data_IF_057177929234
#
_entry.id   IF_057177929234
#
_cell.length_a   1.000
_cell.length_b   1.000
_cell.length_c   1.000
_cell.angle_alpha   90.00
_cell.angle_beta   90.00
_cell.angle_gamma   90.00
#
_symmetry.space_group_name_H-M   'P 1'
#
loop_
_entity.id
_entity.type
_entity.pdbx_description
1 polymer ?
#
# COMPACT_ATOMS: atom_id res chain seq x y z
N UNK A 1 -13.63 45.07 -2.48
CA UNK A 1 -13.60 43.74 -2.26
C UNK A 1 -13.63 43.86 -0.87
N UNK A 2 -15.03 43.00 -0.38
CA UNK A 2 -15.01 42.76 1.02
C UNK A 2 -13.66 41.94 2.10
N UNK A 3 -13.49 42.25 3.02
CA UNK A 3 -12.68 41.34 3.99
C UNK A 3 -12.26 39.98 3.85
N UNK A 4 -14.26 39.62 3.98
CA UNK A 4 -13.91 38.35 3.79
C UNK A 4 -13.97 37.38 2.62
N UNK A 5 -13.96 37.84 2.02
CA UNK A 5 -13.64 37.70 0.13
C UNK A 5 -12.16 37.52 -0.18
N UNK A 6 -11.14 38.65 0.22
CA UNK A 6 -9.87 38.59 0.34
C UNK A 6 -9.20 37.35 1.01
N UNK A 7 -9.75 36.79 2.16
CA UNK A 7 -9.23 35.84 3.36
C UNK A 7 -10.08 34.46 2.55
N UNK A 8 -10.77 34.37 1.76
CA UNK A 8 -11.10 32.75 1.40
C UNK A 8 -10.23 32.76 0.60
N UNK A 9 -10.12 33.86 -0.71
CA UNK A 9 -9.25 33.81 -1.72
C UNK A 9 -7.47 33.60 -1.09
N UNK A 10 -7.13 33.76 -0.49
CA UNK A 10 -5.99 33.64 -0.07
C UNK A 10 -5.61 32.48 0.49
N UNK A 11 -6.69 31.48 1.44
CA UNK A 11 -7.04 30.33 2.09
C UNK A 11 -7.16 29.28 0.57
N UNK A 12 -7.74 30.03 -0.50
CA UNK A 12 -7.83 29.05 -1.68
C UNK A 12 -6.12 28.76 -2.25
N UNK A 13 -5.78 29.94 -1.95
CA UNK A 13 -4.03 30.52 -3.12
C UNK A 13 -3.15 29.29 -2.41
N UNK A 14 -3.50 29.27 -0.67
CA UNK A 14 -2.43 28.91 0.00
C UNK A 14 -2.98 26.92 0.03
N UNK A 15 -3.88 27.05 0.00
CA UNK A 15 -4.39 25.34 -0.72
C UNK A 15 -4.00 25.08 -1.90
N UNK A 16 -4.33 25.76 -2.72
CA UNK A 16 -3.36 25.50 -4.46
C UNK A 16 -2.15 25.14 -4.03
N UNK A 17 -1.41 25.97 -3.62
CA UNK A 17 0.44 26.24 -3.49
C UNK A 17 0.49 24.99 -2.70
N UNK A 18 -0.22 24.30 -1.68
CA UNK A 18 0.10 23.17 -0.96
C UNK A 18 -0.15 21.50 -2.10
N UNK A 19 -1.04 21.96 -2.71
CA UNK A 19 -1.50 20.94 -3.44
C UNK A 19 -0.16 20.47 -4.40
N UNK A 20 -0.08 21.51 -4.83
CA UNK A 20 1.13 21.54 -6.27
C UNK A 20 2.66 20.95 -5.52
N UNK A 21 2.13 21.67 -4.54
CA UNK A 21 4.01 21.01 -3.43
C UNK A 21 3.78 19.48 -3.43
N UNK A 22 2.65 18.93 -2.82
CA UNK A 22 2.12 17.20 -2.56
C UNK A 22 2.30 16.84 -3.73
N UNK A 23 1.89 17.29 -5.00
CA UNK A 23 2.06 16.59 -6.61
C UNK A 23 3.33 16.21 -6.51
N UNK A 24 4.52 17.20 -6.65
CA UNK A 24 5.40 17.37 -6.83
C UNK A 24 6.12 16.23 -6.09
N UNK A 25 5.94 16.31 -4.63
CA UNK A 25 6.77 16.05 -3.64
C UNK A 25 5.96 14.29 -4.02
N UNK A 26 4.96 13.71 -4.47
CA UNK A 26 4.56 12.57 -4.84
C UNK A 26 5.42 12.37 -6.22
N UNK A 27 5.63 12.34 -6.86
CA UNK A 27 5.83 12.10 -8.28
C UNK A 27 7.34 12.04 -8.14
N UNK A 28 7.90 13.18 -7.20
CA UNK A 28 9.46 12.40 -6.87
C UNK A 28 9.27 11.36 -5.96
N UNK A 29 8.92 11.08 -4.92
CA UNK A 29 8.49 9.46 -3.95
C UNK A 29 8.34 8.77 -5.20
N UNK A 30 7.30 8.55 -6.15
CA UNK A 30 7.46 7.27 -6.95
C UNK A 30 8.77 7.05 -8.20
N UNK A 31 9.16 8.39 -8.77
CA UNK A 31 10.49 8.42 -9.09
C UNK A 31 11.83 7.87 -8.39
N UNK A 32 12.05 8.04 -7.25
CA UNK A 32 12.76 7.50 -6.35
C UNK A 32 12.30 6.37 -6.31
N UNK A 33 11.27 5.67 -5.89
CA UNK A 33 10.71 4.24 -5.56
C UNK A 33 11.22 3.49 -7.26
N UNK A 34 11.08 3.66 -8.23
CA UNK A 34 11.52 3.29 -9.09
C UNK A 34 12.79 2.92 -9.81
N UNK A 35 13.46 4.19 -9.33
CA UNK A 35 14.80 4.21 -9.18
C UNK A 35 15.32 3.51 -8.79
N UNK A 36 14.93 3.47 -7.34
CA UNK A 36 15.76 2.09 -6.18
C UNK A 36 15.55 0.61 -6.81
N UNK A 37 14.50 0.29 -7.39
CA UNK A 37 13.68 -0.77 -7.83
C UNK A 37 14.59 -1.41 -8.92
N UNK A 38 14.82 -0.48 -9.75
CA UNK A 38 15.97 -0.61 -10.91
C UNK A 38 17.63 -0.57 -10.58
N UNK A 39 17.72 -0.25 -9.68
CA UNK A 39 18.98 0.16 -8.94
C UNK A 39 19.36 -1.80 -8.13
N UNK A 40 18.26 -1.72 -7.10
CA UNK A 40 18.30 -3.22 -6.99
C UNK A 40 18.33 -4.11 -7.78
N UNK A 41 17.52 -4.14 -9.10
CA UNK A 41 17.13 -5.10 -10.31
C UNK A 41 18.09 -4.68 -11.38
N UNK A 42 19.11 -4.22 -11.78
CA UNK A 42 19.34 -3.66 -13.04
C UNK A 42 19.27 -4.32 -14.46
N UNK A 43 19.05 -5.69 -14.07
CA UNK A 43 19.02 -6.93 -15.29
C UNK A 43 17.39 -6.46 -15.47
N UNK A 44 16.55 -5.89 -15.11
CA UNK A 44 15.48 -5.37 -15.48
C UNK A 44 14.75 -4.18 -16.27
N UNK A 45 16.54 -3.44 -16.72
CA UNK A 45 16.39 -2.35 -17.18
C UNK A 45 15.86 -2.34 -18.66
N UNK A 46 14.99 -1.83 -19.57
CA UNK A 46 15.09 -1.52 -20.78
C UNK A 46 13.67 -2.71 -21.09
N UNK A 47 13.24 -4.06 -20.02
CA UNK A 47 12.75 -4.84 -20.00
C UNK A 47 10.89 -4.27 -19.99
N UNK A 48 10.47 -4.69 -21.58
CA UNK A 48 8.81 -4.34 -22.00
C UNK A 48 8.06 -5.15 -20.87
N UNK A 49 7.28 -4.45 -19.80
CA UNK A 49 6.17 -4.79 -18.90
C UNK A 49 5.14 -4.43 -19.22
N UNK A 50 4.60 -4.29 -20.16
CA UNK A 50 3.37 -3.93 -20.56
C UNK A 50 3.00 -2.26 -20.71
N UNK A 51 3.63 -1.63 -20.18
CA UNK A 51 3.70 -0.42 -19.70
C UNK A 51 3.79 -0.20 -18.16
N UNK A 52 3.84 -0.76 -17.49
CA UNK A 52 3.93 -0.97 -16.12
C UNK A 52 4.94 -0.43 -15.54
N UNK A 53 4.87 0.18 -14.57
CA UNK A 53 6.31 0.45 -13.71
C UNK A 53 6.59 -0.54 -12.62
N UNK A 54 7.74 -1.02 -11.83
CA UNK A 54 8.19 -2.08 -11.40
C UNK A 54 7.76 -1.78 -9.99
N UNK A 55 7.49 -0.65 -9.61
CA UNK A 55 6.30 -0.44 -8.15
C UNK A 55 5.34 -1.26 -8.16
N UNK A 56 4.72 -1.25 -9.67
CA UNK A 56 2.95 -2.31 -9.69
C UNK A 56 2.83 -3.59 -9.88
N UNK A 57 4.70 -4.38 -9.89
CA UNK A 57 4.79 -5.96 -10.39
C UNK A 57 4.54 -6.96 -9.10
N UNK A 58 4.45 -6.38 -8.00
CA UNK A 58 4.60 -7.23 -6.60
C UNK A 58 6.23 -7.69 -6.58
N UNK A 59 7.44 -7.21 -7.20
CA UNK A 59 8.61 -8.32 -6.97
C UNK A 59 8.65 -8.85 -5.60
N UNK A 60 8.18 -8.09 -4.56
CA UNK A 60 8.98 -8.36 -3.08
C UNK A 60 8.41 -9.49 -2.57
N UNK A 61 7.20 -9.31 -3.19
CA UNK A 61 5.85 -10.22 -2.65
C UNK A 61 5.75 -11.23 -3.35
N UNK A 62 6.51 -11.48 -4.69
CA UNK A 62 7.12 -12.97 -5.51
C UNK A 62 7.90 -13.84 -5.40
N UNK A 63 7.35 -15.07 -4.49
CA UNK A 63 8.17 -16.19 -4.00
C UNK A 63 9.17 -16.67 -4.76
N UNK A 64 9.40 -16.52 -6.24
CA UNK A 64 9.53 -17.28 -7.06
C UNK A 64 10.99 -15.82 -7.84
N UNK A 65 10.27 -15.16 -7.56
CA UNK A 65 11.49 -13.56 -8.31
C UNK A 65 12.14 -13.57 -7.13
N UNK A 66 11.82 -13.27 -5.74
CA UNK A 66 12.58 -13.03 -5.01
C UNK A 66 13.94 -14.52 -4.61
N UNK A 67 13.34 -15.47 -4.48
CA UNK A 67 13.89 -16.62 -4.44
C UNK A 67 15.09 -16.73 -5.41
N UNK A 68 14.89 -16.20 -6.93
CA UNK A 68 15.62 -16.01 -7.96
C UNK A 68 16.62 -15.22 -7.82
N UNK A 69 16.03 -13.67 -6.93
CA UNK A 69 16.81 -12.43 -6.92
C UNK A 69 17.96 -12.56 -5.97
N UNK A 70 17.33 -13.74 -4.76
CA UNK A 70 18.61 -14.26 -3.87
C UNK A 70 19.90 -15.07 -4.37
N UNK A 71 19.77 -15.83 -5.37
CA UNK A 71 20.14 -16.91 -5.88
C UNK A 71 21.08 -16.16 -6.66
N UNK A 72 20.62 -14.96 -7.49
CA UNK A 72 21.73 -14.06 -8.06
C UNK A 72 22.35 -13.06 -7.43
N UNK A 73 22.14 -12.62 -6.48
CA UNK A 73 23.01 -11.84 -5.44
C UNK A 73 24.31 -12.90 -4.76
N UNK A 74 23.76 -14.10 -4.73
CA UNK A 74 25.08 -15.14 -4.21
C UNK A 74 26.21 -15.04 -5.20
N UNK A 75 25.42 -15.67 -6.56
CA UNK A 75 26.45 -15.85 -7.60
C UNK A 75 26.85 -14.42 -8.15
N UNK A 76 26.64 -13.54 -7.81
CA UNK A 76 27.26 -11.98 -7.96
C UNK A 76 28.62 -12.09 -7.21
N UNK A 77 28.61 -12.42 -6.36
CA UNK A 77 29.84 -12.16 -5.70
C UNK A 77 31.18 -12.82 -6.20
N UNK A 78 30.91 -13.32 -7.48
CA UNK A 78 32.10 -13.98 -8.06
C UNK A 78 31.25 -14.07 -9.49
N UNK A 79 31.20 -12.84 -10.25
CA UNK A 79 30.98 -12.88 -11.49
C UNK A 79 31.59 -13.57 -12.58
N UNK A 80 33.00 -13.69 -12.52
CA UNK A 80 33.50 -14.44 -13.48
C UNK A 80 33.86 -15.29 -13.58
N UNK A 81 33.60 -16.15 -12.61
CA UNK A 81 33.36 -17.73 -12.55
C UNK A 81 31.70 -18.31 -12.86
N UNK A 82 30.67 -17.60 -12.64
CA UNK A 82 29.37 -17.51 -12.76
C UNK A 82 28.87 -16.70 -13.81
N UNK A 83 29.53 -16.91 -15.12
CA UNK A 83 29.08 -15.79 -15.65
C UNK A 83 27.69 -16.46 -17.00
N UNK A 84 28.09 -17.08 -17.31
CA UNK A 84 26.66 -17.67 -17.88
C UNK A 84 25.81 -18.14 -17.19
N UNK A 85 26.06 -18.65 -16.09
CA UNK A 85 25.11 -18.94 -14.13
C UNK A 85 24.08 -17.99 -14.29
N UNK A 86 24.76 -16.80 -14.28
CA UNK A 86 24.88 -15.05 -14.10
C UNK A 86 23.18 -15.33 -15.34
N UNK A 87 24.09 -15.33 -16.38
CA UNK A 87 23.38 -14.39 -17.49
C UNK A 87 21.61 -15.43 -17.77
N UNK A 88 21.84 -16.47 -17.33
CA UNK A 88 20.79 -17.50 -17.52
C UNK A 88 19.93 -17.05 -16.08
N UNK A 89 19.75 -16.91 -15.14
CA UNK A 89 19.25 -16.52 -13.97
C UNK A 89 18.63 -15.20 -14.41
N UNK A 90 19.38 -14.46 -15.14
CA UNK A 90 18.46 -12.89 -15.46
C UNK A 90 17.84 -12.59 -16.04
N UNK A 91 18.04 -14.08 -17.07
CA UNK A 91 17.14 -14.47 -18.31
C UNK A 91 15.85 -14.83 -17.64
N UNK A 92 15.98 -15.55 -16.28
CA UNK A 92 14.73 -16.38 -15.61
C UNK A 92 13.87 -14.73 -14.87
N UNK A 93 14.73 -14.16 -13.98
CA UNK A 93 14.46 -12.72 -13.57
C UNK A 93 13.64 -12.00 -14.33
N UNK A 94 13.97 -12.04 -15.65
CA UNK A 94 13.20 -10.83 -17.18
C UNK A 94 11.75 -11.89 -17.43
N UNK A 95 12.17 -13.18 -17.20
CA UNK A 95 10.76 -13.70 -17.98
C UNK A 95 9.99 -13.73 -16.76
N UNK A 96 10.40 -13.78 -15.82
CA UNK A 96 9.17 -13.60 -14.21
C UNK A 96 8.80 -12.47 -14.39
N UNK A 97 9.26 -11.66 -14.24
CA UNK A 97 9.22 -9.85 -13.96
C UNK A 97 7.69 -10.03 -15.31
N UNK A 98 8.35 -10.37 -16.45
CA UNK A 98 7.40 -10.27 -17.63
C UNK A 98 6.13 -10.75 -17.50
N UNK A 99 5.76 -12.21 -16.87
CA UNK A 99 5.21 -12.64 -16.71
C UNK A 99 4.02 -12.58 -15.54
N UNK A 100 4.61 -11.80 -14.34
CA UNK A 100 3.79 -10.84 -13.34
C UNK A 100 3.24 -9.61 -13.76
N UNK A 101 3.74 -8.75 -14.84
CA UNK A 101 3.60 -7.70 -15.83
C UNK A 101 2.26 -8.38 -16.54
N UNK A 102 2.11 -9.15 -17.20
CA UNK A 102 1.46 -10.06 -18.07
C UNK A 102 0.15 -10.46 -17.18
N UNK A 103 0.56 -11.26 -15.97
CA UNK A 103 -0.75 -11.43 -14.61
C UNK A 103 -1.49 -10.20 -14.12
N UNK A 104 -0.49 -8.83 -14.07
CA UNK A 104 -1.41 -7.74 -13.85
C UNK A 104 -2.13 -7.23 -14.56
N UNK A 105 -1.42 -7.35 -15.93
CA UNK A 105 -2.40 -6.82 -17.20
C UNK A 105 -3.83 -7.99 -17.26
N UNK A 106 -3.54 -9.30 -17.25
CA UNK A 106 -4.96 -10.26 -17.33
C UNK A 106 -6.03 -10.06 -16.22
N UNK A 107 -5.71 -9.65 -14.87
CA UNK A 107 -6.26 -9.29 -14.08
C UNK A 107 -7.44 -8.36 -13.86
N UNK A 108 -6.65 -7.19 -14.87
CA UNK A 108 -7.29 -5.69 -14.56
C UNK A 108 -8.40 -6.54 -15.75
N UNK A 109 -8.54 -6.72 -16.98
CA UNK A 109 -8.89 -7.01 -17.94
C UNK A 109 -10.05 -7.82 -17.69
N UNK A 110 -10.04 -9.50 -16.97
CA UNK A 110 -10.77 -10.02 -16.18
C UNK A 110 -12.01 -9.03 -15.10
N UNK A 111 -11.52 -8.22 -14.62
CA UNK A 111 -12.26 -7.06 -13.23
C UNK A 111 -13.10 -6.41 -14.51
N UNK A 112 -12.29 -5.60 -15.24
CA UNK A 112 -12.61 -5.00 -16.28
C UNK A 112 -14.33 -5.90 -17.26
N UNK A 113 -13.80 -6.82 -17.54
CA UNK A 113 -15.08 -7.64 -18.26
C UNK A 113 -15.91 -8.09 -17.75
N UNK A 114 -15.89 -8.70 -16.32
CA UNK A 114 -16.74 -8.68 -15.44
C UNK A 114 -17.79 -7.24 -14.80
N UNK A 115 -16.60 -6.51 -14.49
CA UNK A 115 -17.72 -5.25 -14.27
C UNK A 115 -17.38 -4.10 -15.21
N UNK A 116 -18.33 -4.38 -16.26
CA UNK A 116 -18.40 -3.39 -17.57
C UNK A 116 -19.07 -2.10 -17.61
N UNK A 117 -19.64 -2.15 -16.31
CA UNK A 117 -20.23 -0.74 -15.81
C UNK A 117 -19.40 0.73 -14.69
N UNK A 118 -18.18 -0.18 -14.91
CA UNK A 118 -17.24 0.63 -13.95
C UNK A 118 -15.92 0.69 -15.26
N UNK A 119 -16.11 1.08 -15.85
CA UNK A 119 -15.32 1.55 -17.86
C UNK A 119 -15.24 3.07 -16.92
N UNK A 120 -15.32 3.92 -16.59
CA UNK A 120 -15.58 5.34 -16.51
C UNK A 120 -15.27 6.18 -15.06
N UNK A 121 -13.95 4.81 -14.43
CA UNK A 121 -13.96 5.88 -12.99
C UNK A 121 -12.89 7.45 -13.54
N UNK A 122 -13.09 8.57 -12.79
CA UNK A 122 -12.96 9.67 -12.70
C UNK A 122 -10.90 9.70 -12.35
N UNK A 123 -10.38 8.53 -11.96
CA UNK A 123 -9.44 8.75 -11.45
C UNK A 123 -8.38 7.99 -12.12
N UNK A 124 -6.86 7.74 -12.20
CA UNK A 124 -5.76 6.67 -13.24
C UNK A 124 -5.69 6.11 -11.51
N UNK A 125 -6.76 5.07 -11.38
CA UNK A 125 -6.59 3.90 -10.25
C UNK A 125 -7.42 2.49 -11.41
N UNK A 126 -6.44 1.11 -11.04
CA UNK A 126 -6.63 0.28 -11.81
C UNK A 126 -7.61 -0.75 -10.68
N UNK A 127 -9.11 -1.45 -11.38
CA UNK A 127 -9.97 -2.07 -10.54
C UNK A 127 -9.39 -2.82 -9.51
N UNK A 128 -8.00 -3.71 -9.80
CA UNK A 128 -7.69 -4.60 -9.15
C UNK A 128 -7.37 -3.51 -7.68
N UNK A 129 -6.82 -2.22 -7.19
CA UNK A 129 -6.47 -1.27 -6.52
C UNK A 129 -7.60 -0.81 -5.43
N UNK A 130 -8.94 -1.65 -6.28
CA UNK A 130 -9.89 -1.16 -5.07
C UNK A 130 -10.32 -1.82 -4.50
N UNK A 131 -9.91 -3.14 -4.45
CA UNK A 131 -10.61 -4.67 -3.80
C UNK A 131 -11.72 -4.49 -3.67
N UNK A 132 -13.08 -4.40 -4.40
CA UNK A 132 -14.59 -4.76 -4.64
C UNK A 132 -15.04 -5.59 -4.44
N UNK A 133 -14.45 -6.51 -4.74
CA UNK A 133 -14.16 -8.38 -4.41
C UNK A 133 -14.64 -8.58 -2.56
N UNK A 134 -13.86 -7.35 -1.86
CA UNK A 134 -13.81 -8.07 -0.35
C UNK A 134 -14.67 -6.69 0.07
N UNK A 135 -15.17 -5.54 -0.98
CA UNK A 135 -15.96 -4.62 -0.17
C UNK A 135 -17.28 -5.15 0.56
N UNK A 136 -17.82 -5.44 1.43
CA UNK A 136 -19.28 -6.14 1.82
C UNK A 136 -20.27 -5.05 1.08
N UNK A 137 -20.29 -3.77 1.13
CA UNK A 137 -21.15 -2.60 0.57
C UNK A 137 -21.48 -3.35 -0.98
N UNK A 138 -20.20 -3.14 -1.75
CA UNK A 138 -19.95 -3.52 -3.03
C UNK A 138 -20.55 -5.00 -3.40
N UNK A 139 -20.05 -6.01 -2.70
CA UNK A 139 -20.68 -7.64 -2.94
C UNK A 139 -22.10 -7.53 -2.73
N UNK A 140 -22.70 -6.55 -1.85
CA UNK A 140 -24.08 -6.73 -1.64
C UNK A 140 -25.12 -5.94 -2.79
N UNK A 141 -24.17 -5.38 -3.32
CA UNK A 141 -25.16 -4.57 -4.69
C UNK A 141 -24.95 -5.65 -5.80
N UNK A 142 -23.66 -6.12 -6.23
CA UNK A 142 -23.30 -7.23 -6.47
C UNK A 142 -24.32 -8.45 -6.70
N UNK A 143 -24.28 -8.86 -5.48
CA UNK A 143 -25.83 -9.53 -5.40
C UNK A 143 -27.13 -9.85 -6.11
N UNK A 144 -27.17 -8.43 -5.76
CA UNK A 144 -28.22 -7.62 -5.89
C UNK A 144 -28.90 -7.36 -7.63
N UNK A 145 -27.71 -7.08 -8.41
CA UNK A 145 -27.67 -7.14 -9.44
C UNK A 145 -27.86 -8.18 -10.26
N UNK A 146 -26.98 -8.94 -9.91
CA UNK A 146 -26.68 -10.68 -10.11
C UNK A 146 -28.10 -10.98 -10.08
N UNK A 147 -29.13 -10.91 -9.19
CA UNK A 147 -30.29 -11.70 -8.75
C UNK A 147 -31.40 -10.91 -9.76
N UNK A 148 -31.08 -9.48 -9.92
CA UNK A 148 -31.86 -8.59 -10.93
C UNK A 148 -32.12 -9.24 -12.39
N UNK A 149 -30.81 -9.81 -12.76
CA UNK A 149 -30.39 -10.22 -13.65
C UNK A 149 -30.51 -11.54 -14.05
N UNK A 150 -30.98 -12.42 -13.52
CA UNK A 150 -31.39 -13.87 -14.08
C UNK A 150 -32.93 -13.52 -14.53
N UNK A 151 -33.51 -12.62 -14.67
CA UNK A 151 -34.82 -12.17 -14.75
C UNK A 151 -34.36 -11.74 -16.45
N UNK A 152 -34.00 -12.03 -17.83
CA UNK A 152 -34.05 -11.09 -18.87
C UNK A 152 -34.84 -10.27 -18.70
N UNK A 153 -35.89 -9.60 -18.78
CA UNK A 153 -36.89 -8.57 -18.90
C UNK A 153 -36.72 -7.49 -17.68
N UNK A 154 -36.13 -7.98 -16.87
CA UNK A 154 -35.46 -6.83 -16.07
C UNK A 154 -34.11 -6.51 -15.85
N UNK A 155 -33.26 -7.17 -16.69
CA UNK A 155 -31.88 -7.49 -17.07
C UNK A 155 -31.68 -6.11 -17.86
N UNK A 156 -31.02 -5.22 -17.43
CA UNK A 156 -30.69 -4.10 -18.35
C UNK A 156 -31.98 -2.67 -18.07
N UNK A 157 -32.95 -3.00 -17.09
CA UNK A 157 -34.33 -2.44 -16.67
C UNK A 157 -33.74 -1.19 -15.67
N UNK A 158 -34.31 -0.22 -15.43
CA UNK A 158 -34.17 1.46 -14.57
C UNK A 158 -33.61 0.76 -13.37
N UNK A 159 -33.89 -0.68 -12.44
CA UNK A 159 -33.80 -1.34 -11.31
C UNK A 159 -32.01 -1.33 -11.51
N UNK A 160 -32.20 -1.84 -12.72
CA UNK A 160 -30.62 -2.70 -13.15
C UNK A 160 -29.24 -1.25 -12.75
N UNK A 161 -29.72 -0.67 -14.14
CA UNK A 161 -29.24 0.52 -14.31
C UNK A 161 -29.09 1.32 -12.86
N UNK A 162 -30.20 1.17 -12.02
CA UNK A 162 -29.78 2.14 -10.40
C UNK A 162 -28.82 1.15 -9.66
N UNK A 163 -28.48 0.09 -8.85
CA UNK A 163 -27.76 -1.11 -9.10
C UNK A 163 -26.39 -0.42 -9.42
N UNK A 164 -25.90 -0.20 -11.14
CA UNK A 164 -24.97 -0.20 -11.17
C UNK A 164 -24.02 1.07 -11.39
N UNK A 165 -25.40 2.31 -11.38
CA UNK A 165 -24.69 3.78 -10.39
C UNK A 165 -24.39 3.63 -9.56
N UNK A 166 -25.28 2.98 -8.52
CA UNK A 166 -24.70 2.92 -7.16
C UNK A 166 -23.34 2.28 -7.16
N UNK A 167 -23.38 0.92 -7.26
CA UNK A 167 -21.80 0.75 -7.38
C UNK A 167 -20.80 0.98 -8.23
N UNK A 168 -20.56 2.35 -9.41
CA UNK A 168 -19.97 2.78 -9.86
C UNK A 168 -19.72 4.31 -8.46
N UNK A 169 -20.86 4.97 -7.96
CA UNK A 169 -20.65 5.76 -7.06
C UNK A 169 -19.84 5.16 -5.76
N UNK A 170 -20.50 4.11 -5.24
CA UNK A 170 -19.15 3.17 -4.80
C UNK A 170 -17.56 3.52 -4.99
N UNK A 171 -17.44 3.02 -6.06
CA UNK A 171 -16.33 2.48 -6.93
C UNK A 171 -15.59 3.76 -6.93
N UNK A 172 -15.97 5.13 -6.97
CA UNK A 172 -15.78 6.58 -7.39
C UNK A 172 -15.34 6.86 -5.78
N UNK A 173 -15.94 6.61 -4.71
CA UNK A 173 -15.04 6.88 -3.45
C UNK A 173 -14.56 6.10 -2.80
N UNK A 174 -14.28 4.60 -2.82
CA UNK A 174 -13.24 4.20 -2.74
C UNK A 174 -11.84 4.11 -3.43
N UNK A 175 -12.20 4.63 -4.77
CA UNK A 175 -11.07 5.52 -5.73
C UNK A 175 -10.44 6.58 -5.38
N UNK A 176 -11.15 7.47 -5.08
CA UNK A 176 -10.48 8.98 -4.28
C UNK A 176 -9.99 8.48 -2.52
N UNK A 177 -10.49 7.66 -1.99
CA UNK A 177 -9.53 7.08 -1.10
C UNK A 177 -8.44 6.61 -1.00
N UNK A 178 -8.32 5.53 -2.08
CA UNK A 178 -7.28 5.28 -2.82
C UNK A 178 -6.29 6.16 -2.89
N UNK A 179 -6.43 6.79 -4.15
CA UNK A 179 -5.54 7.70 -4.29
C UNK A 179 -4.99 9.11 -3.18
N UNK A 180 -5.78 9.03 -2.77
CA UNK A 180 -5.62 9.86 -1.26
C UNK A 180 -4.74 9.38 -0.25
N UNK A 181 -4.91 7.88 -0.01
CA UNK A 181 -4.04 7.53 0.94
C UNK A 181 -3.06 7.10 -0.22
N UNK A 182 -2.71 7.11 -1.27
CA UNK A 182 -1.39 6.77 -1.77
C UNK A 182 -0.65 7.86 -2.01
N UNK A 183 -1.42 8.95 -2.10
CA UNK A 183 -0.70 10.26 -2.29
C UNK A 183 0.07 10.81 -0.75
N UNK A 184 -0.62 10.91 0.25
CA UNK A 184 -0.41 10.65 1.56
C UNK A 184 1.10 10.20 2.01
N UNK A 185 0.94 8.68 1.47
CA UNK A 185 2.15 7.69 1.90
C UNK A 185 3.23 8.48 1.16
N UNK A 186 3.00 8.99 -0.32
CA UNK A 186 3.95 9.52 -1.11
C UNK A 186 5.04 10.67 -0.28
N UNK A 187 3.88 11.58 0.08
CA UNK A 187 4.20 12.54 0.38
C UNK A 187 4.92 12.69 1.52
N UNK A 188 4.67 11.79 2.90
CA UNK A 188 5.37 11.12 3.92
C UNK A 188 6.78 10.72 3.59
N UNK A 189 6.49 9.79 2.55
CA UNK A 189 8.12 9.10 2.13
C UNK A 189 8.81 10.48 1.43
N UNK A 190 8.44 11.34 0.77
CA UNK A 190 9.17 12.29 0.46
C UNK A 190 9.71 13.22 1.44
N UNK A 191 8.62 13.72 2.52
CA UNK A 191 9.13 14.66 3.61
C UNK A 191 10.12 13.81 4.66
N UNK A 192 9.96 12.45 4.97
CA UNK A 192 11.47 11.81 5.42
C UNK A 192 12.40 11.61 4.76
N UNK A 193 12.99 11.69 3.68
CA UNK A 193 13.81 11.58 2.86
C UNK A 193 14.42 13.27 2.58
N UNK A 194 13.39 14.22 2.43
CA UNK A 194 14.28 16.05 2.79
C UNK A 194 14.46 15.98 4.14
N UNK A 195 13.91 15.36 5.14
CA UNK A 195 14.46 15.61 6.27
C UNK A 195 15.91 14.40 6.93
N UNK A 196 15.47 13.22 6.40
CA UNK A 196 16.95 12.36 6.28
C UNK A 196 17.19 11.68 5.30
N UNK A 197 17.94 12.38 4.00
CA UNK A 197 18.53 11.67 3.44
C UNK A 197 19.32 9.89 3.43
N UNK A 198 19.77 9.99 4.54
CA UNK A 198 20.44 8.89 5.39
C UNK A 198 19.57 7.83 5.56
N UNK A 199 17.78 7.44 5.05
CA UNK A 199 16.75 6.35 5.53
C UNK A 199 17.10 6.00 3.82
N UNK A 200 16.82 4.64 4.44
CA UNK A 200 16.48 3.48 2.71
C UNK A 200 15.23 3.78 2.52
N UNK A 201 14.89 3.38 1.04
CA UNK A 201 13.68 3.48 0.78
C UNK A 201 12.74 2.45 1.44
N UNK A 202 13.50 1.64 1.50
CA UNK A 202 13.12 0.16 2.02
C UNK A 202 14.01 -0.49 3.11
N UNK A 203 13.42 -0.27 4.20
CA UNK A 203 14.41 -0.38 5.43
C UNK A 203 14.32 -2.16 5.58
N UNK A 204 13.77 -2.66 5.62
CA UNK A 204 13.64 -4.20 5.25
C UNK A 204 13.06 -4.88 3.99
N UNK A 205 13.17 -6.20 3.74
CA UNK A 205 12.66 -6.43 2.46
C UNK A 205 11.18 -6.32 2.15
N UNK A 206 10.62 -5.52 1.39
CA UNK A 206 9.03 -5.68 1.21
C UNK A 206 8.70 -4.49 2.18
N UNK A 207 9.20 -3.74 3.11
CA UNK A 207 8.67 -2.69 4.09
C UNK A 207 9.25 -1.22 3.67
N UNK A 208 8.09 -0.47 3.13
CA UNK A 208 8.48 1.04 2.76
C UNK A 208 8.96 1.52 4.23
N UNK A 209 10.13 2.77 3.63
CA UNK A 209 10.12 3.57 4.58
C UNK A 209 8.73 4.31 5.84
N UNK A 210 8.03 4.87 5.23
CA UNK A 210 6.47 5.29 5.65
C UNK A 210 5.63 3.88 6.68
N UNK A 211 5.74 2.85 6.13
CA UNK A 211 5.42 1.82 6.91
C UNK A 211 5.89 1.44 8.09
N UNK A 212 7.20 1.39 8.34
CA UNK A 212 7.87 1.07 9.45
C UNK A 212 7.19 2.27 10.94
N UNK A 213 6.50 3.49 10.91
CA UNK A 213 6.30 4.35 11.78
C UNK A 213 7.23 4.88 12.67
N UNK A 214 8.19 5.47 11.92
CA UNK A 214 9.15 5.82 12.39
C UNK A 214 9.11 7.25 13.45
N UNK A 215 7.94 8.15 12.99
CA UNK A 215 7.24 9.37 13.74
C UNK A 215 6.99 8.64 15.19
N UNK A 216 6.50 7.98 15.47
CA UNK A 216 5.39 7.35 16.43
C UNK A 216 6.94 7.02 17.43
N UNK A 217 8.09 5.98 16.88
CA UNK A 217 8.69 6.00 17.60
C UNK A 217 9.42 6.64 18.56
N UNK A 218 9.57 6.84 19.72
CA UNK A 218 10.43 7.03 20.93
C UNK A 218 11.63 7.71 20.47
N UNK A 219 12.67 6.97 20.06
CA UNK A 219 13.92 6.47 19.89
C UNK A 219 14.55 7.36 18.85
N UNK A 220 13.85 7.26 17.68
CA UNK A 220 13.75 7.76 16.60
C UNK A 220 13.16 9.25 16.54
N UNK A 221 12.28 9.90 17.51
CA UNK A 221 11.80 10.58 17.76
C UNK A 221 13.05 11.45 18.68
N UNK A 222 13.66 10.77 19.62
CA UNK A 222 14.91 11.37 20.58
C UNK A 222 16.13 12.46 19.63
N UNK A 223 16.19 11.19 18.57
CA UNK A 223 17.76 11.13 17.64
C UNK A 223 17.29 12.18 16.54
N UNK A 224 16.23 12.53 15.90
CA UNK A 224 15.65 13.72 15.11
C UNK A 224 15.38 14.75 15.85
N UNK A 225 15.22 14.89 17.10
CA UNK A 225 15.49 16.28 17.72
C UNK A 225 16.88 16.52 18.44
N UNK A 226 18.22 15.93 18.40
CA UNK A 226 19.72 16.51 18.66
C UNK A 226 19.97 15.73 17.21
N UNK A 227 19.40 15.54 16.26
CA UNK A 227 20.06 15.90 14.42
C UNK A 227 19.62 17.49 14.50
N UNK A 228 18.39 17.56 14.45
CA UNK A 228 17.94 19.04 14.53
C UNK A 228 18.31 20.19 15.37
N UNK A 229 19.29 19.65 16.42
CA UNK A 229 19.76 20.62 17.13
C UNK A 229 21.30 20.95 16.75
N UNK A 230 22.07 19.59 16.40
CA UNK A 230 23.42 19.37 15.57
C UNK A 230 23.16 20.44 14.62
N UNK A 231 22.82 20.03 13.42
CA UNK A 231 22.37 20.77 12.42
C UNK A 231 22.60 22.38 12.29
N UNK A 232 22.43 22.95 13.39
CA UNK A 232 22.68 24.50 13.44
C UNK A 232 23.86 24.91 13.67
N UNK A 233 25.05 24.17 13.74
CA UNK A 233 26.23 24.41 12.82
C UNK A 233 27.13 23.34 12.66
N UNK A 234 26.46 23.09 11.57
CA UNK A 234 27.06 21.50 10.93
C UNK A 234 28.35 21.40 10.24
N UNK A 235 29.05 22.25 10.12
CA UNK A 235 30.89 22.16 10.48
C UNK A 235 31.55 22.19 11.35
N UNK A 236 30.65 22.12 12.60
CA UNK A 236 31.35 22.43 13.74
C UNK A 236 31.06 20.56 14.60
N UNK A 237 29.51 20.11 14.05
CA UNK A 237 29.48 18.84 14.55
C UNK A 237 29.24 18.08 13.89
N UNK A 238 29.57 17.94 12.30
CA UNK A 238 30.05 17.31 11.53
C UNK A 238 30.03 15.83 12.02
N UNK A 239 30.93 15.59 12.69
CA UNK A 239 31.21 14.12 13.18
C UNK A 239 29.76 13.20 14.21
N UNK A 240 29.45 14.40 14.76
CA UNK A 240 28.28 13.79 15.50
C UNK A 240 27.08 13.84 14.57
N UNK A 241 26.48 14.65 13.50
CA UNK A 241 25.35 14.97 12.81
C UNK A 241 25.82 13.37 12.05
N UNK A 242 26.96 12.74 11.32
CA UNK A 242 27.10 11.64 10.83
C UNK A 242 26.85 10.38 11.50
N UNK A 243 27.57 10.52 13.00
CA UNK A 243 26.77 9.75 13.97
C UNK A 243 25.70 9.22 14.08
N UNK A 244 24.81 10.30 14.24
CA UNK A 244 23.47 10.80 14.56
C UNK A 244 22.39 10.04 13.30
N UNK A 245 23.09 10.67 12.27
CA UNK A 245 22.56 9.67 10.55
C UNK A 245 22.55 8.80 10.63
N UNK A 246 23.93 8.09 11.38
CA UNK A 246 23.95 6.29 10.96
C UNK A 246 23.13 5.46 12.19
N UNK A 247 22.69 6.33 13.68
CA UNK A 247 22.16 5.50 14.63
C UNK A 247 20.07 6.00 13.88
N UNK A 248 19.97 6.94 13.31
CA UNK A 248 18.60 6.80 12.64
C UNK A 248 18.76 5.90 11.40
N UNK A 249 19.29 6.03 10.73
CA UNK A 249 19.40 4.35 9.47
C UNK A 249 19.22 3.41 10.27
N UNK A 250 20.15 3.38 11.49
CA UNK A 250 19.88 1.62 11.95
C UNK A 250 18.73 1.53 12.85
N UNK A 251 18.31 2.82 13.31
CA UNK A 251 16.88 2.40 13.53
C UNK A 251 15.89 2.33 12.90
N UNK A 252 15.83 3.00 12.01
CA UNK A 252 15.11 2.30 10.89
C UNK A 252 14.74 1.26 10.54
N UNK A 253 16.35 0.66 9.51
CA UNK A 253 16.51 -1.00 9.77
C UNK A 253 15.67 -1.99 10.79
N UNK A 254 15.54 -1.29 12.28
CA UNK A 254 15.57 -2.20 12.92
C UNK A 254 14.18 -2.43 13.34
N UNK A 255 13.72 -1.39 13.57
CA UNK A 255 11.92 -1.06 12.94
C UNK A 255 11.45 -1.88 11.85
N UNK A 256 12.01 -1.88 10.40
CA UNK A 256 11.83 -2.86 9.57
C UNK A 256 11.63 -3.71 9.15
N UNK A 257 13.20 -4.91 10.42
CA UNK A 257 13.22 -5.60 10.36
C UNK A 257 12.91 -6.27 11.45
N UNK A 258 12.04 -5.64 12.73
CA UNK A 258 11.07 -6.25 13.46
C UNK A 258 9.82 -6.28 12.69
N UNK A 259 9.52 -5.58 11.74
CA UNK A 259 7.70 -5.34 11.07
C UNK A 259 8.19 -6.38 9.92
N UNK A 260 8.90 -6.92 9.43
CA UNK A 260 9.25 -8.03 8.09
C UNK A 260 8.94 -9.53 9.06
N UNK A 261 9.51 -9.57 10.48
CA UNK A 261 9.44 -10.96 11.22
C UNK A 261 8.57 -11.07 11.48
N UNK A 262 7.62 -9.79 12.33
CA UNK A 262 6.18 -9.89 12.94
C UNK A 262 5.19 -10.27 11.53
N UNK A 263 5.53 -10.02 10.33
CA UNK A 263 4.64 -9.86 9.02
C UNK A 263 4.72 -11.18 8.85
N UNK A 264 6.20 -11.97 8.67
CA UNK A 264 6.65 -14.04 8.56
C UNK A 264 6.18 -14.54 9.94
N UNK A 265 5.83 -14.08 10.69
CA UNK A 265 5.27 -15.16 12.04
C UNK A 265 3.57 -15.16 12.03
N UNK A 266 3.21 -14.15 11.53
CA UNK A 266 1.80 -13.83 10.76
C UNK A 266 1.40 -14.89 9.77
N UNK A 267 2.34 -14.70 9.08
CA UNK A 267 2.02 -15.47 7.69
C UNK A 267 2.35 -17.14 7.70
N UNK A 268 3.29 -17.24 9.02
CA UNK A 268 3.62 -18.83 9.22
C UNK A 268 2.45 -19.07 10.31
N UNK A 269 1.47 -18.40 10.90
CA UNK A 269 0.29 -18.65 11.70
C UNK A 269 -0.97 -19.19 10.69
N UNK A 270 -0.82 -18.00 9.85
CA UNK A 270 -1.94 -17.90 8.60
C UNK A 270 -1.76 -18.10 7.07
N UNK A 271 -1.25 -19.37 6.61
CA UNK A 271 -0.25 -19.88 5.33
C UNK A 271 -1.47 -19.43 4.34
N UNK A 272 -2.57 -19.50 4.26
CA UNK A 272 -3.83 -18.89 3.61
C UNK A 272 -3.56 -17.90 3.31
N UNK A 273 -3.20 -16.97 3.51
CA UNK A 273 -3.20 -15.37 3.17
C UNK A 273 -1.70 -14.80 2.60
N UNK A 274 -1.89 -14.38 2.40
CA UNK A 274 -0.89 -13.25 1.09
C UNK A 274 -0.02 -12.36 2.22
N UNK A 275 1.14 -12.40 2.08
CA UNK A 275 2.01 -11.08 3.03
C UNK A 275 1.70 -9.92 2.86
N UNK A 276 0.85 -9.76 2.14
CA UNK A 276 -0.09 -8.27 2.33
C UNK A 276 -1.23 -8.71 1.90
N UNK A 277 -2.51 -8.21 2.78
CA UNK A 277 -3.96 -8.00 2.22
C UNK A 277 -4.22 -6.54 1.98
N UNK A 278 -4.77 -6.21 0.87
CA UNK A 278 -4.89 -5.24 0.15
C UNK A 278 -3.93 -3.81 0.11
N UNK A 279 -2.74 -4.55 -0.17
CA UNK A 279 -1.38 -3.64 -0.24
C UNK A 279 -0.83 -3.24 1.77
N UNK A 280 -1.65 -3.69 2.43
CA UNK A 280 -1.27 -3.60 3.95
C UNK A 280 -0.32 -5.25 4.39
N UNK A 281 0.41 -4.75 5.10
CA UNK A 281 1.26 -5.91 5.66
C UNK A 281 0.55 -6.43 6.98
N UNK A 282 0.65 -7.90 6.91
CA UNK A 282 -0.09 -8.88 7.84
C UNK A 282 0.10 -8.30 9.60
N UNK A 283 1.63 -8.00 9.82
CA UNK A 283 1.71 -7.20 10.79
C UNK A 283 1.01 -5.81 11.34
N UNK A 284 0.58 -5.64 10.33
CA UNK A 284 -0.70 -4.41 10.52
C UNK A 284 -1.79 -4.55 11.11
N UNK A 285 -2.62 -5.79 10.79
CA UNK A 285 -3.96 -5.77 10.32
C UNK A 285 -4.34 -6.72 11.89
N UNK A 286 -3.74 -6.96 12.74
CA UNK A 286 -3.80 -7.08 14.80
C UNK A 286 -4.71 -8.62 14.56
N UNK A 287 -4.32 -9.58 12.90
CA UNK A 287 -5.46 -10.60 13.21
C UNK A 287 -5.47 -11.67 14.83
N UNK A 288 -4.52 -11.42 15.17
CA UNK A 288 -4.96 -12.40 16.57
C UNK A 288 -6.01 -11.37 17.63
N UNK A 289 -6.24 -10.59 17.13
CA UNK A 289 -7.01 -9.72 17.61
C UNK A 289 -8.34 -9.58 17.72
N UNK A 290 -8.55 -9.96 16.27
CA UNK A 290 -10.14 -10.39 15.58
C UNK A 290 -10.86 -11.20 15.94
N UNK A 291 -11.74 -11.58 16.99
CA UNK A 291 -12.56 -12.78 17.43
C UNK A 291 -12.93 -13.06 16.40
N UNK A 292 -13.78 -12.23 15.29
CA UNK A 292 -14.34 -13.19 13.96
C UNK A 292 -13.66 -13.59 13.12
N UNK A 293 -12.09 -13.44 13.24
CA UNK A 293 -11.14 -14.00 12.77
C UNK A 293 -10.56 -15.13 12.69
N UNK A 294 -10.32 -15.23 14.50
CA UNK A 294 -10.10 -16.16 15.40
C UNK A 294 -11.45 -17.23 15.10
N UNK A 295 -12.41 -16.98 15.30
CA UNK A 295 -13.59 -18.06 14.94
C UNK A 295 -13.53 -18.73 13.92
N UNK A 296 -13.14 -18.24 12.10
CA UNK A 296 -13.13 -18.50 11.52
C UNK A 296 -11.56 -19.36 11.31
N UNK A 297 -10.93 -19.37 12.13
CA UNK A 297 -9.18 -19.55 11.58
C UNK A 297 -9.51 -21.32 12.84
N UNK A 298 -10.29 -21.02 13.90
CA UNK A 298 -10.49 -22.18 14.66
C UNK A 298 -11.53 -22.94 14.10
N UNK A 299 -12.61 -22.71 13.30
CA UNK A 299 -13.76 -23.73 12.10
C UNK A 299 -12.42 -24.74 11.53
N UNK A 300 -11.80 -23.51 10.28
CA UNK A 300 -10.96 -24.21 9.35
C UNK A 300 -10.04 -25.12 10.20
N UNK A 301 -9.48 -24.58 11.21
CA UNK A 301 -8.28 -25.79 11.88
C UNK A 301 -9.36 -27.61 12.11
N UNK A 302 -10.48 -27.03 12.46
CA UNK A 302 -11.65 -28.08 12.88
C UNK A 302 -11.63 -29.11 11.62
N UNK A 303 -11.82 -27.96 10.26
CA UNK A 303 -12.01 -29.02 8.84
C UNK A 303 -10.69 -29.64 8.39
N UNK A 304 -9.52 -29.23 8.71
CA UNK A 304 -8.63 -29.80 8.31
C UNK A 304 -7.77 -31.09 9.50
N UNK A 305 -8.34 -30.74 10.47
CA UNK A 305 -8.01 -31.73 11.48
C UNK A 305 -8.75 -33.27 11.04
N UNK A 306 -10.12 -32.73 10.83
CA UNK A 306 -11.48 -33.69 10.24
C UNK A 306 -10.37 -34.74 9.11
N UNK A 307 -9.13 -34.28 8.45
CA UNK A 307 -8.55 -35.06 7.67
C UNK A 307 -9.41 -35.60 6.08
N UNK A 308 -8.99 -36.61 5.50
CA UNK A 308 -9.45 -36.34 4.07
C UNK A 308 -11.04 -36.27 4.01
N UNK A 309 -12.00 -36.66 4.78
CA UNK A 309 -13.23 -36.76 4.91
C UNK A 309 -13.82 -35.75 5.51
N UNK A 310 -12.72 -34.54 5.76
CA UNK A 310 -13.40 -33.28 5.83
C UNK A 310 -13.98 -32.90 4.52
N UNK A 311 -15.18 -31.99 4.23
CA UNK A 311 -15.63 -31.47 2.80
C UNK A 311 -14.97 -30.05 2.76
N UNK A 312 -14.62 -30.31 1.17
CA UNK A 312 -13.45 -29.35 0.60
C UNK A 312 -13.92 -27.79 0.64
N UNK A 313 -15.21 -28.11 0.09
CA UNK A 313 -15.92 -26.58 -0.44
C UNK A 313 -16.02 -25.92 0.66
N UNK A 314 -16.53 -26.61 2.39
CA UNK A 314 -16.90 -26.08 3.44
C UNK A 314 -15.08 -25.42 3.59
N UNK A 315 -14.44 -26.07 3.80
CA UNK A 315 -12.88 -25.48 3.59
C UNK A 315 -12.17 -24.25 2.59
N UNK A 316 -12.71 -24.64 1.26
CA UNK A 316 -12.41 -23.50 0.62
C UNK A 316 -13.48 -22.11 1.04
N UNK A 317 -14.62 -22.49 1.23
CA UNK A 317 -15.53 -21.59 1.72
C UNK A 317 -15.21 -21.17 3.15
N UNK A 318 -14.64 -21.62 4.26
CA UNK A 318 -14.14 -20.40 5.24
C UNK A 318 -12.87 -20.00 4.75
N UNK A 319 -11.74 -20.71 4.32
CA UNK A 319 -10.80 -19.63 3.78
C UNK A 319 -11.15 -18.45 3.24
N UNK A 320 -12.43 -18.61 2.46
CA UNK A 320 -12.61 -17.43 1.47
C UNK A 320 -13.34 -16.52 2.52
N UNK A 321 -13.66 -16.66 3.58
CA UNK A 321 -14.24 -15.92 4.79
C UNK A 321 -13.23 -15.46 5.58
N UNK A 322 -12.15 -16.12 5.89
CA UNK A 322 -10.94 -15.19 6.48
C UNK A 322 -10.34 -14.53 5.14
N UNK A 323 -10.18 -15.00 4.41
CA UNK A 323 -9.90 -13.92 3.07
C UNK A 323 -10.50 -12.23 3.26
N UNK A 324 -11.98 -12.55 3.30
CA UNK A 324 -13.12 -11.78 3.36
C UNK A 324 -12.96 -10.56 4.39
N UNK A 325 -11.93 -11.20 5.42
CA UNK A 325 -12.13 -10.46 6.96
C UNK A 325 -10.90 -9.91 7.22
N UNK A 326 -9.84 -10.29 6.64
CA UNK A 326 -8.64 -9.96 6.53
C UNK A 326 -8.86 -8.73 6.05
N UNK A 327 -9.18 -8.35 4.74
CA UNK A 327 -9.53 -7.90 3.49
C UNK A 327 -10.29 -6.54 4.42
N UNK A 328 -11.56 -6.84 5.16
CA UNK A 328 -11.83 -5.99 6.06
C UNK A 328 -11.13 -4.93 7.47
N UNK A 329 -10.58 -5.95 7.85
CA UNK A 329 -9.25 -5.47 8.50
C UNK A 329 -8.68 -4.44 7.86
N UNK A 330 -7.72 -4.71 6.95
CA UNK A 330 -7.03 -3.77 5.84
C UNK A 330 -7.80 -2.71 5.67
N UNK A 331 -9.08 -2.84 4.99
CA UNK A 331 -9.91 -1.36 5.00
C UNK A 331 -9.79 -0.60 5.99
N UNK A 332 -10.04 -1.00 7.62
CA UNK A 332 -9.77 -0.77 8.68
C UNK A 332 -8.80 0.20 9.17
N UNK A 333 -7.75 -0.65 8.87
CA UNK A 333 -6.01 -0.17 9.22
C UNK A 333 -6.21 1.03 7.73
N UNK A 334 -6.12 1.08 7.07
CA UNK A 334 -6.44 2.48 5.98
C UNK A 334 -7.30 3.42 6.33
N UNK A 335 -8.65 3.55 7.09
CA UNK A 335 -9.28 4.58 7.53
C UNK A 335 -8.46 4.74 8.85
N UNK A 336 -7.71 4.10 9.60
CA UNK A 336 -7.60 4.70 10.75
C UNK A 336 -6.37 5.24 10.56
N UNK A 337 -5.37 4.63 9.53
CA UNK A 337 -4.00 5.79 9.10
C UNK A 337 -4.25 7.37 7.96
N UNK A 338 -5.47 6.82 7.46
CA UNK A 338 -6.10 8.62 6.94
C UNK A 338 -6.42 9.34 7.80
N UNK A 339 -6.78 9.18 8.64
CA UNK A 339 -6.77 10.09 10.48
C UNK A 339 -5.91 10.49 11.08
N UNK A 340 -4.68 9.71 10.63
CA UNK A 340 -3.91 10.24 11.40
C UNK A 340 -3.22 11.56 10.80
N UNK A 341 -2.94 12.57 11.98
CA UNK A 341 -2.87 14.21 11.73
C UNK A 341 -1.57 13.97 11.10
N UNK A 342 -1.19 14.38 10.03
CA UNK A 342 -0.08 14.88 9.58
C UNK A 342 0.00 15.83 10.37
N UNK A 343 1.44 16.46 10.51
CA UNK A 343 1.48 17.67 11.46
C UNK A 343 1.43 18.89 10.71
N UNK A 344 0.87 18.84 9.70
CA UNK A 344 0.51 19.88 8.80
C UNK A 344 -1.07 20.07 8.61
N UNK A 345 -1.67 19.32 9.36
CA UNK A 345 -3.09 19.83 9.67
C UNK A 345 -3.05 20.60 10.84
N UNK A 346 -2.34 22.20 10.91
CA UNK A 346 -3.08 23.18 11.96
C UNK A 346 -4.84 23.11 11.72
N UNK A 347 -5.42 22.42 12.23
CA UNK A 347 -6.78 22.44 12.76
C UNK A 347 -7.43 23.88 12.84
N UNK A 348 -7.13 25.21 11.61
CA UNK A 348 -7.90 26.23 12.10
C UNK A 348 -9.35 25.68 12.58
N UNK A 349 -9.09 25.62 14.40
CA UNK A 349 -10.20 26.04 14.83
C UNK A 349 -11.27 27.41 14.61
N UNK A 350 -12.21 27.36 13.84
CA UNK A 350 -13.31 28.64 14.20
C UNK A 350 -14.12 28.67 15.50
N UNK A 351 -12.94 28.78 16.90
CA UNK A 351 -14.29 29.44 17.79
C UNK A 351 -14.87 30.78 16.93
N UNK A 352 -16.30 30.88 16.99
CA UNK A 352 -16.49 31.97 17.02
C UNK A 352 -16.84 32.68 18.73
N UNK A 353 -16.19 33.67 18.31
CA UNK A 353 -15.68 34.77 19.92
C UNK A 353 -17.47 34.96 19.98
N UNK A 354 -18.33 35.19 20.59
CA UNK A 354 -19.48 35.44 21.06
C UNK A 354 -18.87 36.86 22.11
N UNK A 355 -19.00 38.12 21.14
CA UNK A 355 -18.67 39.16 22.66
C UNK A 355 -19.94 39.69 22.48
N UNK A 356 -20.80 39.29 23.66
CA UNK A 356 -22.05 40.43 24.52
C UNK A 356 -21.08 41.37 24.85
N UNK A 357 -21.74 42.54 23.81
CA UNK A 357 -21.46 44.01 24.23
C UNK A 357 -23.21 44.15 25.29
N UNK A 358 -23.11 44.53 25.95
CA UNK A 358 -24.27 45.21 27.50
C UNK A 358 -24.46 46.24 26.56
#
# INVERSE_FOLDING_TARGET
MPPAIQCVEEQMRRRMQQLRSDERKAAKAEARREQWLLEQHPYLDGVALAGLPLSKLGLSEDEEFTRLAEEHTVLAASPEKNAETLAAKEQCLKARAAHLAAAVVRQEAALRGQMPYLMHLPFDVALRELHLESNPEFVALLAKHAALCEDPDRAGGAEAKRLERAMRDLAKRIAEDVVEARRRALVETENLHEKYPCLPEEPAPGVAIVEVGLVEDPVFRALSHELDGLRADPTKNAEQIAATERAVRARAMELGSAKLQATEEEQRNYPFLPRRVDDVLMSDLRLAEDGVFQELVARRDALVAAGPGSNPELLTATERQLRGRASELAAAKKAVDAFRPTRTRRCVRVTPSWSRTR
#
